data_IF_419862623971
#
_entry.id   IF_419862623971
#
_cell.length_a   1.000
_cell.length_b   1.000
_cell.length_c   1.000
_cell.angle_alpha   90.00
_cell.angle_beta   90.00
_cell.angle_gamma   90.00
#
_symmetry.space_group_name_H-M   'P 1'
#
loop_
_entity.id
_entity.type
_entity.pdbx_description
1 polymer ?
#
# COMPACT_ATOMS: atom_id res chain seq x y z
N UNK A 1 -7.92 6.64 13.35
CA UNK A 1 -8.23 7.43 12.11
C UNK A 1 -7.86 8.80 11.98
N UNK A 2 -7.21 9.41 10.89
CA UNK A 2 -7.13 10.84 10.80
C UNK A 2 -8.04 11.70 12.00
N UNK A 3 -9.27 11.74 11.68
CA UNK A 3 -10.27 12.09 12.50
C UNK A 3 -9.87 12.01 13.64
N UNK A 4 -9.43 10.98 14.18
CA UNK A 4 -9.50 10.48 15.55
C UNK A 4 -7.93 11.00 16.21
N UNK A 5 -7.00 11.06 15.51
CA UNK A 5 -6.15 11.55 15.66
C UNK A 5 -5.80 13.18 15.77
N UNK A 6 -6.24 13.85 15.18
CA UNK A 6 -6.82 15.43 15.27
C UNK A 6 -7.32 15.55 16.68
N UNK A 7 -8.10 15.09 17.05
CA UNK A 7 -8.63 15.19 18.50
C UNK A 7 -8.24 14.52 19.03
N UNK A 8 -7.70 15.63 20.49
CA UNK A 8 -6.41 15.13 21.97
C UNK A 8 -7.06 14.06 22.64
N UNK A 9 -8.74 14.51 22.67
CA UNK A 9 -9.21 13.35 23.92
C UNK A 9 -9.59 11.94 23.44
N UNK A 10 -10.17 11.76 21.77
CA UNK A 10 -10.14 10.82 21.24
C UNK A 10 -8.83 9.95 21.22
N UNK A 11 -8.42 10.83 21.02
CA UNK A 11 -6.68 10.00 20.80
C UNK A 11 -6.30 9.60 21.44
N UNK A 12 -6.10 9.85 22.33
CA UNK A 12 -5.97 9.83 23.56
C UNK A 12 -6.62 8.28 24.48
N UNK A 13 -7.53 8.62 24.44
CA UNK A 13 -8.09 7.16 24.85
C UNK A 13 -8.06 6.13 24.19
N UNK A 14 -8.26 6.11 22.53
CA UNK A 14 -7.88 5.15 21.84
C UNK A 14 -6.68 4.80 21.57
N UNK A 15 -5.95 5.03 21.98
CA UNK A 15 -4.56 5.08 22.26
C UNK A 15 -4.17 4.33 23.74
N UNK A 16 -4.93 4.73 24.55
CA UNK A 16 -4.59 3.93 25.70
C UNK A 16 -5.17 2.18 25.64
N UNK A 17 -6.71 2.64 25.04
CA UNK A 17 -7.43 1.47 24.97
C UNK A 17 -6.34 -0.14 24.15
N UNK A 18 -5.95 0.57 22.82
CA UNK A 18 -5.08 0.06 21.47
C UNK A 18 -3.98 -0.58 22.67
N UNK A 19 -3.21 0.14 23.04
CA UNK A 19 -2.02 -0.20 23.80
C UNK A 19 -1.84 -1.36 24.74
N UNK A 20 -3.00 -1.29 25.66
CA UNK A 20 -3.09 -2.35 26.57
C UNK A 20 -3.51 -3.80 25.84
N UNK A 21 -4.23 -3.57 25.36
CA UNK A 21 -4.45 -5.25 23.95
C UNK A 21 -3.40 -5.47 23.23
N UNK A 22 -2.71 -3.98 22.82
CA UNK A 22 -1.28 -4.46 22.13
C UNK A 22 -0.03 -5.09 22.47
N UNK A 23 -0.17 -4.64 24.31
CA UNK A 23 0.51 -5.00 24.91
C UNK A 23 0.47 -6.44 25.27
N UNK A 24 -0.72 -6.63 25.89
CA UNK A 24 -0.82 -8.15 26.03
C UNK A 24 -0.80 -9.10 24.68
N UNK A 25 -1.17 -8.79 23.52
CA UNK A 25 -0.73 -9.34 22.28
C UNK A 25 0.88 -9.67 22.18
N UNK A 26 1.60 -8.74 22.58
CA UNK A 26 3.03 -8.63 22.23
C UNK A 26 4.07 -9.76 23.32
N UNK A 27 3.22 -9.48 24.60
CA UNK A 27 3.71 -9.98 26.14
C UNK A 27 3.43 -11.32 26.08
N UNK A 28 2.40 -11.98 25.49
CA UNK A 28 1.40 -13.22 25.28
C UNK A 28 2.24 -14.34 23.85
N UNK A 29 2.31 -13.70 22.81
CA UNK A 29 2.83 -14.13 21.67
C UNK A 29 4.47 -14.43 21.29
N UNK A 30 4.93 -13.45 21.43
CA UNK A 30 6.62 -12.80 21.01
C UNK A 30 7.22 -12.70 22.43
N UNK A 31 6.65 -12.88 23.68
CA UNK A 31 7.27 -12.43 24.78
C UNK A 31 8.20 -10.80 24.77
N UNK A 32 7.42 -9.83 24.34
CA UNK A 32 8.00 -8.43 24.13
C UNK A 32 6.81 -7.30 24.72
N UNK A 33 7.32 -6.29 24.98
CA UNK A 33 6.26 -5.19 25.37
C UNK A 33 6.27 -4.61 24.08
N UNK A 34 5.16 -3.53 24.51
CA UNK A 34 4.34 -2.67 23.37
C UNK A 34 5.51 -1.56 23.48
N UNK A 35 5.29 -0.26 22.66
CA UNK A 35 5.95 1.18 23.30
C UNK A 35 5.24 1.58 24.03
N UNK A 36 5.40 2.43 25.03
CA UNK A 36 4.81 2.94 26.13
C UNK A 36 3.68 4.53 25.96
N UNK A 37 2.93 4.32 26.27
CA UNK A 37 1.85 5.99 25.78
C UNK A 37 2.39 6.86 25.87
N UNK A 38 3.17 7.82 26.54
CA UNK A 38 4.33 8.71 26.05
C UNK A 38 5.42 8.28 24.84
N UNK A 39 5.95 7.23 24.52
CA UNK A 39 6.81 7.51 23.22
C UNK A 39 5.71 7.80 22.38
N UNK A 40 4.47 7.18 22.10
CA UNK A 40 3.47 7.66 20.95
C UNK A 40 3.00 8.52 20.92
N UNK A 41 2.30 9.23 21.84
CA UNK A 41 1.20 10.24 21.98
C UNK A 41 1.38 11.59 21.62
N UNK A 42 2.54 12.12 22.12
CA UNK A 42 3.06 13.26 21.57
C UNK A 42 3.54 13.56 20.34
N UNK A 43 4.62 12.60 20.15
CA UNK A 43 5.14 12.53 18.92
C UNK A 43 3.95 12.42 17.60
N UNK A 44 3.03 11.75 17.57
CA UNK A 44 1.76 11.49 16.90
C UNK A 44 0.72 12.12 16.93
N UNK A 45 0.59 12.83 17.88
CA UNK A 45 -0.69 13.88 18.12
C UNK A 45 0.44 15.49 17.00
N UNK A 46 1.36 15.55 17.33
CA UNK A 46 1.77 16.72 17.22
C UNK A 46 2.45 16.72 15.57
N UNK A 47 2.27 15.62 14.90
CA UNK A 47 2.26 14.90 13.57
C UNK A 47 0.70 15.43 13.12
N UNK A 48 0.02 14.93 13.74
CA UNK A 48 -1.30 15.37 13.47
C UNK A 48 -1.77 16.54 13.36
N UNK A 49 -1.46 17.30 14.06
CA UNK A 49 -1.57 18.89 14.21
C UNK A 49 -1.09 19.45 12.99
N UNK A 50 0.45 18.87 12.68
CA UNK A 50 1.23 19.66 11.11
C UNK A 50 0.02 19.14 9.89
N UNK A 51 -0.31 17.97 10.25
CA UNK A 51 -1.30 17.73 8.74
C UNK A 51 -2.87 18.04 8.74
N UNK A 52 -3.43 18.38 9.83
CA UNK A 52 -4.52 18.91 10.08
C UNK A 52 -4.99 19.68 9.06
N UNK A 53 -4.17 20.80 8.50
CA UNK A 53 -4.65 21.63 6.99
C UNK A 53 -4.98 21.14 5.90
N UNK A 54 -5.11 19.61 5.83
CA UNK A 54 -5.07 19.16 4.44
C UNK A 54 -6.27 17.63 4.69
N UNK A 55 -7.11 17.94 6.04
CA UNK A 55 -7.91 16.64 6.26
C UNK A 55 -8.88 17.63 5.68
N UNK A 56 -9.54 16.79 5.07
CA UNK A 56 -11.05 16.77 3.99
C UNK A 56 -11.56 15.89 4.20
N UNK A 57 -13.25 16.14 3.77
CA UNK A 57 -13.63 14.90 3.06
C UNK A 57 -13.08 14.77 1.92
N UNK A 58 -12.29 13.80 1.38
CA UNK A 58 -11.76 13.80 0.02
C UNK A 58 -12.88 12.84 -1.25
N UNK A 59 -14.27 12.54 -0.33
CA UNK A 59 -14.75 11.73 -1.24
C UNK A 59 -15.48 13.13 -2.32
N UNK A 60 -15.86 14.32 -1.14
CA UNK A 60 -16.57 15.55 -1.79
C UNK A 60 -15.37 16.17 -2.86
N UNK A 61 -14.47 16.24 -2.49
CA UNK A 61 -13.09 16.85 -3.16
C UNK A 61 -13.60 16.22 -4.97
N UNK A 62 -13.58 14.47 -4.61
CA UNK A 62 -13.15 14.20 -6.05
C UNK A 62 -14.93 14.19 -6.93
N UNK A 63 -16.21 14.65 -5.71
CA UNK A 63 -17.48 14.97 -6.36
C UNK A 63 -17.36 15.62 -7.28
N UNK A 64 -16.79 16.76 -6.34
CA UNK A 64 -16.90 17.86 -6.99
C UNK A 64 -16.45 18.44 -7.79
N UNK A 65 -15.22 18.07 -8.25
CA UNK A 65 -13.98 17.72 -9.50
C UNK A 65 -14.78 16.90 -10.68
N UNK A 66 -15.60 16.10 -10.49
CA UNK A 66 -16.50 15.33 -11.21
C UNK A 66 -17.71 16.14 -12.06
N UNK A 67 -18.45 16.94 -11.01
CA UNK A 67 -19.50 17.91 -11.15
C UNK A 67 -18.81 18.79 -12.26
N UNK A 68 -17.28 19.38 -11.91
CA UNK A 68 -17.04 20.19 -12.77
C UNK A 68 -15.95 19.60 -14.07
N UNK A 69 -15.91 18.88 -14.46
CA UNK A 69 -15.78 17.89 -15.60
C UNK A 69 -14.09 17.88 -15.49
N UNK A 70 -13.39 17.93 -14.50
CA UNK A 70 -12.19 18.04 -14.44
C UNK A 70 -11.23 16.34 -14.63
N UNK A 71 -10.32 16.72 -14.73
CA UNK A 71 -9.67 15.18 -15.12
C UNK A 71 -9.14 14.87 -13.80
N UNK A 72 -9.52 13.86 -13.07
CA UNK A 72 -8.93 13.35 -12.14
C UNK A 72 -7.87 11.86 -12.63
N UNK A 73 -6.62 11.99 -12.06
CA UNK A 73 -6.01 10.33 -11.85
C UNK A 73 -6.04 10.10 -10.94
N UNK A 74 -6.18 8.83 -10.68
CA UNK A 74 -5.56 7.82 -9.58
C UNK A 74 -4.49 7.21 -9.31
N UNK A 75 -3.17 7.22 -8.76
CA UNK A 75 -2.06 6.65 -8.68
C UNK A 75 -2.23 5.24 -7.74
N UNK A 76 -2.30 4.08 -8.77
CA UNK A 76 -2.29 2.72 -7.87
C UNK A 76 -1.16 2.82 -7.09
N UNK A 77 -0.94 1.93 -6.15
CA UNK A 77 -0.02 1.16 -5.41
C UNK A 77 -0.04 -0.10 -5.18
N UNK A 78 1.25 -0.60 -5.13
CA UNK A 78 1.47 -2.13 -5.77
C UNK A 78 1.09 -2.32 -6.98
N UNK A 79 1.16 -3.72 -7.26
CA UNK A 79 0.54 -4.07 -8.53
C UNK A 79 -0.80 -5.66 -8.38
N UNK A 80 -1.02 -5.68 -9.44
CA UNK A 80 -2.48 -6.96 -9.31
C UNK A 80 -1.90 -8.10 -8.89
N UNK A 81 -0.84 -8.30 -9.17
CA UNK A 81 -0.38 -10.01 -8.55
C UNK A 81 0.18 -9.58 -6.60
N UNK A 82 0.17 -8.56 -6.32
CA UNK A 82 0.28 -8.60 -5.02
C UNK A 82 -1.29 -8.34 -4.10
N UNK A 83 -2.53 -8.49 -4.73
CA UNK A 83 -3.59 -8.04 -4.69
C UNK A 83 -4.08 -9.23 -3.54
N UNK A 84 -5.12 -8.14 -2.36
CA UNK A 84 -5.11 -9.76 -1.49
C UNK A 84 -5.89 -10.46 -2.01
N UNK A 85 -6.82 -10.46 -3.09
CA UNK A 85 -7.56 -11.10 -3.35
C UNK A 85 -7.69 -12.10 -4.80
N UNK A 86 -6.90 -11.21 -5.03
CA UNK A 86 -6.07 -11.69 -7.14
C UNK A 86 -5.03 -12.39 -7.07
N UNK A 87 -3.78 -11.37 -6.09
CA UNK A 87 -2.62 -12.03 -6.20
C UNK A 87 -2.32 -13.36 -6.06
N UNK A 88 -0.81 -13.74 -5.57
CA UNK A 88 -0.33 -14.65 -5.07
C UNK A 88 -0.46 -15.07 -3.85
N UNK A 89 -1.41 -15.04 -3.34
CA UNK A 89 -1.65 -15.30 -1.60
C UNK A 89 -1.22 -16.80 -1.15
N UNK A 90 -0.46 -16.23 0.10
CA UNK A 90 -0.70 -15.53 0.88
C UNK A 90 0.84 -14.57 0.70
N UNK A 91 1.35 -14.73 -0.36
CA UNK A 91 2.45 -13.31 -0.85
C UNK A 91 2.00 -12.58 -1.39
N UNK A 92 1.44 -11.57 -0.28
CA UNK A 92 0.42 -10.37 -1.10
C UNK A 92 0.11 -9.22 -0.05
N UNK A 93 0.18 -8.07 -0.61
CA UNK A 93 -0.19 -6.79 0.57
C UNK A 93 -1.71 -7.31 1.27
N UNK A 94 -1.79 -6.55 2.03
CA UNK A 94 -3.12 -6.30 2.96
C UNK A 94 -4.03 -5.62 2.27
N UNK A 95 -4.20 -5.42 0.96
CA UNK A 95 -5.13 -3.86 0.17
C UNK A 95 -5.10 -4.58 -1.12
N UNK A 96 -6.07 -3.93 -1.98
CA UNK A 96 -6.36 -4.42 -3.30
C UNK A 96 -5.54 -2.91 -4.55
N UNK A 97 -4.93 -3.05 -4.76
CA UNK A 97 -3.65 -2.74 -5.74
C UNK A 97 -4.69 -2.59 -7.71
N UNK A 98 -5.72 -3.02 -7.60
CA UNK A 98 -6.31 -3.69 -9.20
C UNK A 98 -7.66 -2.09 -8.84
N UNK A 99 -7.46 -1.84 -10.25
CA UNK A 99 -8.69 -0.61 -10.24
C UNK A 99 -9.49 -0.22 -9.47
N UNK A 100 -10.08 -1.29 -9.25
CA UNK A 100 -11.60 -1.12 -8.81
C UNK A 100 -11.86 -1.02 -7.52
N UNK A 101 -10.72 -0.97 -6.80
CA UNK A 101 -10.23 -0.34 -5.35
C UNK A 101 -10.13 1.22 -4.96
N UNK A 102 -10.51 2.10 -6.58
CA UNK A 102 -10.61 3.12 -6.56
C UNK A 102 -12.00 3.47 -5.82
N UNK A 103 -12.80 2.75 -6.34
CA UNK A 103 -14.47 2.82 -5.80
C UNK A 103 -14.37 3.41 -3.88
N UNK A 104 -14.10 1.97 -3.53
CA UNK A 104 -14.16 1.95 -1.97
C UNK A 104 -13.19 2.94 -1.24
N UNK A 105 -11.96 2.61 -2.37
CA UNK A 105 -10.59 3.42 -1.41
C UNK A 105 -10.68 5.29 -1.68
N UNK A 106 -11.60 5.76 -2.30
CA UNK A 106 -11.53 7.18 -2.71
C UNK A 106 -12.95 7.72 -2.74
N UNK A 107 -14.12 6.50 -2.40
CA UNK A 107 -15.10 7.25 -2.34
C UNK A 107 -16.15 7.63 -3.76
N UNK A 108 -15.35 6.28 -4.74
CA UNK A 108 -16.30 7.43 -6.10
C UNK A 108 -17.16 6.44 -6.59
N UNK A 109 -17.99 6.46 -7.57
CA UNK A 109 -19.51 5.52 -7.94
C UNK A 109 -18.27 4.62 -8.77
N UNK A 110 -18.50 3.89 -9.07
CA UNK A 110 -18.26 2.59 -10.46
C UNK A 110 -17.98 3.17 -11.65
N UNK A 111 -18.97 3.63 -11.80
CA UNK A 111 -19.49 4.81 -13.07
C UNK A 111 -18.63 5.84 -13.73
N UNK A 112 -17.73 6.48 -12.67
CA UNK A 112 -17.43 7.47 -12.99
C UNK A 112 -15.47 6.84 -13.29
N UNK A 113 -15.06 5.99 -12.93
CA UNK A 113 -13.94 5.41 -13.68
C UNK A 113 -13.64 5.31 -14.94
N UNK A 114 -13.41 5.78 -16.03
CA UNK A 114 -13.84 6.24 -17.12
C UNK A 114 -12.61 5.58 -18.14
N UNK A 115 -11.37 5.11 -17.65
CA UNK A 115 -10.01 4.45 -18.08
C UNK A 115 -9.02 3.71 -17.07
N UNK A 116 -8.83 2.42 -17.52
CA UNK A 116 -8.07 2.22 -16.23
C UNK A 116 -6.21 1.34 -17.75
N UNK A 117 -5.42 2.41 -16.92
CA UNK A 117 -4.15 1.83 -17.77
C UNK A 117 -3.29 0.89 -17.10
N UNK A 118 -2.77 0.16 -17.75
CA UNK A 118 -2.32 -1.33 -17.10
C UNK A 118 -0.57 -0.88 -17.47
N UNK A 119 0.33 -1.00 -15.95
CA UNK A 119 1.42 -0.62 -16.66
C UNK A 119 2.09 -1.75 -16.56
N UNK A 120 2.94 -2.35 -16.97
CA UNK A 120 4.05 -3.57 -17.08
C UNK A 120 5.48 -3.43 -17.69
N UNK A 121 6.61 -4.03 -16.82
CA UNK A 121 7.69 -3.85 -17.14
C UNK A 121 7.96 -5.03 -18.28
N UNK A 122 9.15 -4.53 -19.10
CA UNK A 122 9.42 -5.22 -20.11
C UNK A 122 10.13 -6.64 -20.11
N UNK A 123 10.06 -7.04 -18.75
CA UNK A 123 10.75 -7.95 -17.59
C UNK A 123 9.65 -8.50 -16.37
N UNK A 124 9.69 -9.13 -15.42
CA UNK A 124 8.93 -9.37 -14.53
C UNK A 124 10.03 -9.05 -13.21
N UNK A 125 9.37 -8.46 -11.91
CA UNK A 125 10.42 -8.59 -10.47
C UNK A 125 9.90 -8.96 -9.68
N UNK A 126 10.40 -9.43 -8.51
CA UNK A 126 9.78 -9.38 -7.51
C UNK A 126 10.21 -8.57 -6.04
N UNK A 127 10.10 -7.78 -5.08
CA UNK A 127 10.00 -8.26 -3.78
C UNK A 127 9.97 -8.72 -2.88
N UNK A 128 10.26 -9.56 -1.60
CA UNK A 128 9.98 -10.38 -1.15
C UNK A 128 9.49 -11.94 -1.51
N UNK A 129 9.21 -12.91 -0.85
CA UNK A 129 9.10 -14.16 -0.66
C UNK A 129 8.05 -13.91 -1.64
N UNK A 130 7.68 -15.69 -2.30
CA UNK A 130 6.26 -16.32 -2.42
C UNK A 130 7.02 -16.58 -4.36
N UNK A 131 6.04 -17.30 -4.67
CA UNK A 131 5.77 -18.01 -6.43
C UNK A 131 6.55 -17.06 -6.96
N UNK A 132 6.95 -17.06 -8.29
CA UNK A 132 7.78 -16.66 -9.00
C UNK A 132 7.96 -17.30 -10.60
N UNK A 133 7.16 -18.07 -10.87
CA UNK A 133 7.33 -19.04 -12.23
C UNK A 133 8.43 -18.88 -13.44
N UNK A 134 8.84 -17.75 -13.95
CA UNK A 134 9.61 -16.69 -14.56
C UNK A 134 11.28 -16.47 -14.14
N UNK A 135 11.10 -16.39 -12.97
CA UNK A 135 12.41 -15.84 -12.29
C UNK A 135 13.55 -16.56 -12.73
N UNK A 136 15.03 -16.01 -12.79
CA UNK A 136 15.90 -16.03 -13.55
C UNK A 136 17.20 -16.05 -12.24
N UNK A 137 18.16 -17.49 -12.46
CA UNK A 137 18.87 -17.34 -11.31
C UNK A 137 20.42 -17.34 -12.17
N UNK A 138 20.24 -16.91 -13.36
CA UNK A 138 21.79 -17.23 -14.49
C UNK A 138 21.87 -15.96 -14.59
N UNK A 139 22.78 -15.69 -15.43
CA UNK A 139 23.67 -14.41 -15.82
C UNK A 139 22.84 -13.36 -16.67
N UNK A 140 21.31 -13.97 -17.01
CA UNK A 140 20.42 -13.22 -17.73
C UNK A 140 19.71 -12.45 -16.85
N UNK A 141 19.02 -13.44 -15.59
CA UNK A 141 18.92 -12.39 -14.50
C UNK A 141 20.03 -11.53 -13.89
N UNK A 142 21.30 -11.96 -13.58
CA UNK A 142 22.31 -10.83 -13.32
C UNK A 142 21.78 -9.23 -14.06
N UNK A 143 21.94 -9.61 -15.63
CA UNK A 143 21.88 -8.59 -16.61
C UNK A 143 21.12 -7.71 -16.54
N UNK A 144 19.45 -8.20 -16.07
CA UNK A 144 18.58 -7.41 -16.41
C UNK A 144 18.10 -6.54 -14.69
N UNK A 145 18.74 -7.19 -14.06
CA UNK A 145 18.92 -6.88 -12.26
C UNK A 145 19.63 -5.18 -12.47
N UNK A 146 21.21 -5.77 -12.98
CA UNK A 146 21.80 -4.46 -13.16
C UNK A 146 21.56 -3.29 -13.90
N UNK A 147 21.13 -3.46 -15.19
CA UNK A 147 20.73 -2.46 -15.94
C UNK A 147 19.10 -2.11 -15.65
N UNK A 148 18.59 -2.58 -14.93
CA UNK A 148 17.10 -2.07 -14.59
C UNK A 148 17.16 -1.37 -13.25
N UNK A 149 18.44 -1.77 -12.78
CA UNK A 149 18.60 -0.60 -11.11
C UNK A 149 17.52 -1.48 -10.01
N UNK A 150 17.42 -3.09 -10.38
CA UNK A 150 16.31 -3.61 -9.40
C UNK A 150 16.90 -3.75 -8.28
N UNK A 151 17.31 -2.83 -7.17
CA UNK A 151 17.83 -2.85 -6.12
C UNK A 151 16.52 -2.24 -5.04
N UNK A 152 16.64 -2.45 -3.96
CA UNK A 152 15.90 -1.54 -2.67
C UNK A 152 16.59 -0.49 -2.52
N UNK A 153 15.50 0.96 -2.83
CA UNK A 153 16.16 2.32 -2.73
C UNK A 153 16.91 2.67 -0.98
N UNK A 154 16.16 1.84 -0.18
CA UNK A 154 17.20 2.06 1.30
C UNK A 154 17.83 1.01 1.42
N UNK A 155 17.68 -0.24 1.31
CA UNK A 155 18.62 -1.01 1.94
C UNK A 155 19.75 -1.50 0.79
N UNK A 156 19.71 -1.34 -0.28
CA UNK A 156 20.13 -2.19 -1.40
C UNK A 156 19.86 -3.53 -1.88
N UNK A 157 18.88 -3.86 -1.49
CA UNK A 157 18.44 -5.49 -1.31
C UNK A 157 18.57 -5.75 -2.88
N UNK A 158 19.05 -6.70 -3.44
CA UNK A 158 18.69 -7.30 -4.72
C UNK A 158 17.28 -7.78 -5.14
N UNK A 159 16.35 -6.96 -6.22
CA UNK A 159 15.14 -8.24 -6.40
C UNK A 159 15.22 -9.25 -7.45
N UNK A 160 14.27 -9.89 -6.78
CA UNK A 160 14.27 -11.48 -7.77
C UNK A 160 13.50 -10.37 -9.16
N UNK A 161 13.92 -11.51 -10.10
CA UNK A 161 13.73 -10.77 -11.33
C UNK A 161 13.92 -12.24 -12.37
N UNK A 162 12.60 -11.74 -13.54
CA UNK A 162 12.33 -12.80 -14.55
C UNK A 162 11.82 -12.62 -16.00
N UNK A 163 11.68 -13.27 -16.50
CA UNK A 163 11.07 -12.94 -18.50
C UNK A 163 9.48 -12.63 -18.02
N UNK A 164 9.38 -11.92 -19.00
CA UNK A 164 8.17 -11.22 -18.96
C UNK A 164 7.30 -12.25 -19.01
N UNK A 165 6.29 -11.83 -17.99
CA UNK A 165 5.15 -13.01 -18.00
C UNK A 165 3.89 -12.95 -18.67
N UNK A 166 3.29 -12.92 -19.77
CA UNK A 166 2.32 -12.94 -20.31
C UNK A 166 0.61 -13.77 -19.97
N UNK A 167 1.02 -14.77 -18.88
CA UNK A 167 0.46 -15.49 -18.17
C UNK A 167 -0.34 -14.51 -17.25
N UNK A 168 0.48 -13.44 -16.28
CA UNK A 168 -0.02 -12.61 -15.26
C UNK A 168 -0.24 -11.48 -16.13
N UNK A 169 -0.14 -11.14 -16.90
CA UNK A 169 -0.59 -10.10 -18.27
C UNK A 169 -1.88 -9.89 -18.33
N UNK A 170 -2.54 -11.42 -18.68
CA UNK A 170 -3.57 -11.83 -19.39
C UNK A 170 -4.87 -11.78 -18.11
N UNK A 171 -3.88 -12.29 -16.43
CA UNK A 171 -4.83 -11.72 -15.27
C UNK A 171 -5.09 -10.45 -15.01
N UNK A 172 -4.35 -9.74 -15.49
CA UNK A 172 -4.01 -8.78 -14.31
C UNK A 172 -5.08 -7.42 -15.78
N UNK A 173 -6.04 -7.92 -16.81
CA UNK A 173 -7.11 -7.38 -18.00
C UNK A 173 -8.04 -7.05 -17.10
#
# INVERSE_FOLDING_TARGET
>A
RMADLLDREVFEQRLKENLEYKNDYFQGMFHQSAPSFDEIFETYYQAGQRLAPYVTDTAKVLDDAFVADERVLFEGAQGVMLDIDHGTYPFVTSSNPVAGNVTVGAGVGPTNVSKVVGVCKAYTSRVGDGPFPTELFDEQGHHIREIGREYGTTTGRPRRVGWFDSVVLRHSR
#
